data_IF_137691002698
#
_entry.id   IF_137691002698
#
_cell.length_a   1.000
_cell.length_b   1.000
_cell.length_c   1.000
_cell.angle_alpha   90.00
_cell.angle_beta   90.00
_cell.angle_gamma   90.00
#
_symmetry.space_group_name_H-M   'P 1'
#
loop_
_entity.id
_entity.type
_entity.pdbx_description
1 polymer ?
#
# COMPACT_ATOMS: atom_id res chain seq x y z
N UNK A 1 5.64 34.26 51.89
CA UNK A 1 5.64 32.87 52.23
C UNK A 1 5.18 31.61 50.91
N UNK A 2 3.82 31.92 50.90
CA UNK A 2 3.15 31.75 49.71
C UNK A 2 3.78 31.41 48.16
N UNK A 3 4.59 32.50 47.47
CA UNK A 3 5.03 32.22 46.80
C UNK A 3 6.18 31.27 46.77
N UNK A 4 6.64 30.65 47.25
CA UNK A 4 7.76 29.40 47.65
C UNK A 4 7.22 28.32 47.69
N UNK A 5 5.84 28.37 48.12
CA UNK A 5 4.81 27.35 48.27
C UNK A 5 4.44 26.75 46.59
N UNK A 6 4.35 27.56 45.98
CA UNK A 6 3.26 27.73 44.88
C UNK A 6 4.75 27.00 43.88
N UNK A 7 5.89 27.70 43.76
CA UNK A 7 7.12 26.86 43.52
C UNK A 7 7.47 25.44 43.59
N UNK A 8 7.54 25.53 44.80
CA UNK A 8 7.34 23.95 45.37
C UNK A 8 6.76 23.04 45.09
N UNK A 9 5.24 22.99 44.27
CA UNK A 9 4.17 22.11 44.02
C UNK A 9 4.49 22.20 42.99
N UNK A 10 5.35 23.30 41.84
CA UNK A 10 5.00 23.22 40.21
C UNK A 10 6.64 22.35 40.10
N UNK A 11 7.13 22.72 40.73
CA UNK A 11 8.17 21.63 40.54
C UNK A 11 8.24 20.58 41.05
N UNK A 12 7.23 19.96 42.02
CA UNK A 12 7.10 18.75 42.18
C UNK A 12 6.26 17.96 40.85
N UNK A 13 5.24 18.85 40.67
CA UNK A 13 4.38 18.21 39.59
C UNK A 13 5.27 18.19 38.19
N UNK A 14 6.20 18.76 38.03
CA UNK A 14 7.40 18.72 36.82
C UNK A 14 8.57 17.49 37.23
N UNK A 15 8.82 17.23 38.19
CA UNK A 15 9.60 15.67 38.57
C UNK A 15 8.28 14.19 38.85
N UNK A 16 7.38 14.66 38.89
CA UNK A 16 6.63 13.47 38.72
C UNK A 16 6.13 13.47 37.18
N UNK A 17 5.90 14.94 36.87
CA UNK A 17 5.72 13.90 35.26
C UNK A 17 6.86 13.42 34.41
N UNK A 18 7.83 14.20 34.51
CA UNK A 18 8.99 13.70 34.28
C UNK A 18 9.37 12.37 34.32
N UNK A 19 9.41 12.14 35.85
CA UNK A 19 9.80 10.33 36.33
C UNK A 19 8.42 9.42 35.52
N UNK A 20 7.46 9.85 35.20
CA UNK A 20 6.30 9.25 34.60
C UNK A 20 6.32 8.85 33.50
N UNK A 21 6.74 9.95 33.07
CA UNK A 21 6.92 9.99 31.08
C UNK A 21 8.58 8.99 31.17
N UNK A 22 9.03 9.24 31.55
CA UNK A 22 10.66 8.13 31.52
C UNK A 22 10.05 6.50 31.83
N UNK A 23 8.99 6.63 32.61
CA UNK A 23 8.92 4.70 32.94
C UNK A 23 7.54 3.94 31.17
N UNK A 24 7.16 5.13 30.76
CA UNK A 24 5.99 4.97 29.78
C UNK A 24 6.62 4.59 28.18
N UNK A 25 8.08 4.73 27.72
CA UNK A 25 8.40 4.73 26.69
C UNK A 25 8.70 3.96 25.66
N UNK A 26 9.15 2.34 26.60
CA UNK A 26 9.84 1.41 26.05
C UNK A 26 9.24 -0.21 25.56
N UNK A 27 8.03 -0.36 26.47
CA UNK A 27 7.51 -1.97 26.55
C UNK A 27 6.43 -2.12 25.75
N UNK A 28 5.27 -1.85 25.83
CA UNK A 28 4.13 -1.63 25.13
C UNK A 28 3.46 -1.49 23.25
N UNK A 29 4.58 -0.42 22.71
CA UNK A 29 3.76 -0.50 21.68
C UNK A 29 4.02 -1.72 20.26
N UNK A 30 5.34 -2.37 20.71
CA UNK A 30 5.99 -3.51 20.12
C UNK A 30 4.55 -4.62 19.90
N UNK A 31 4.47 -5.19 21.33
CA UNK A 31 3.56 -6.30 21.63
C UNK A 31 2.49 -5.86 20.95
N UNK A 32 1.73 -4.90 21.20
CA UNK A 32 -0.01 -4.13 20.43
C UNK A 32 0.79 -4.33 19.25
N UNK A 33 1.21 -3.93 18.73
CA UNK A 33 1.34 -4.21 17.28
C UNK A 33 1.29 -5.39 16.21
N UNK A 34 2.81 -5.82 17.47
CA UNK A 34 2.70 -7.51 16.58
C UNK A 34 1.38 -8.76 16.84
N UNK A 35 0.45 -8.37 17.56
CA UNK A 35 -0.68 -8.89 18.23
C UNK A 35 -1.80 -8.17 17.28
N UNK A 36 -1.52 -7.01 16.90
CA UNK A 36 -2.43 -6.46 15.54
C UNK A 36 -2.40 -7.08 14.40
N UNK A 37 -1.21 -7.55 13.58
CA UNK A 37 -0.34 -8.01 13.10
C UNK A 37 -0.52 -8.95 12.47
N UNK A 38 -1.25 -10.15 13.95
CA UNK A 38 -1.57 -11.42 13.52
C UNK A 38 -3.19 -11.38 14.01
N UNK A 39 -3.84 -10.58 13.97
CA UNK A 39 -5.34 -10.75 14.16
C UNK A 39 -6.10 -10.05 13.03
N UNK A 40 -5.94 -9.60 11.80
CA UNK A 40 -5.91 -9.42 10.88
C UNK A 40 -5.34 -9.91 9.19
N UNK A 41 -4.69 -11.12 9.14
CA UNK A 41 -4.90 -12.39 8.17
C UNK A 41 -6.59 -12.63 8.15
N UNK A 42 -7.30 -11.72 7.16
CA UNK A 42 -8.38 -11.99 6.50
C UNK A 42 -8.07 -12.92 5.51
N UNK A 43 -8.55 -14.28 5.28
CA UNK A 43 -7.78 -14.93 3.74
C UNK A 43 -8.35 -14.18 2.85
N UNK A 44 -7.78 -13.37 1.91
CA UNK A 44 -8.12 -12.66 0.58
C UNK A 44 -9.06 -13.25 0.25
N UNK A 45 -10.33 -12.74 0.06
CA UNK A 45 -11.11 -13.45 -1.02
C UNK A 45 -10.82 -13.07 -2.49
N UNK A 46 -10.29 -14.27 -2.68
CA UNK A 46 -9.59 -14.83 -4.16
C UNK A 46 -11.14 -14.36 -5.34
N UNK A 47 -10.48 -13.29 -6.39
CA UNK A 47 -10.70 -12.55 -7.37
C UNK A 47 -10.57 -12.56 -8.54
N UNK A 48 -10.82 -13.34 -9.56
CA UNK A 48 -10.24 -13.90 -10.74
C UNK A 48 -8.81 -14.19 -10.78
N UNK A 49 -8.56 -15.03 -9.69
CA UNK A 49 -7.16 -15.39 -9.34
C UNK A 49 -6.34 -14.53 -8.73
N UNK A 50 -6.84 -13.53 -8.49
CA UNK A 50 -5.88 -12.17 -7.33
C UNK A 50 -6.68 -12.36 -6.15
N UNK A 51 -5.82 -11.83 -5.42
CA UNK A 51 -6.25 -11.84 -3.57
C UNK A 51 -6.53 -10.01 -3.75
N UNK A 52 -7.91 -9.88 -2.98
CA UNK A 52 -8.44 -9.12 -2.73
C UNK A 52 -8.72 -8.73 -1.26
N UNK A 53 -8.12 -8.18 -0.31
CA UNK A 53 -8.54 -7.83 1.09
C UNK A 53 -9.17 -7.25 1.34
N UNK A 54 -10.56 -6.99 2.30
CA UNK A 54 -11.82 -6.76 2.25
C UNK A 54 -11.25 -4.98 3.21
N UNK A 55 -10.63 -5.12 3.81
CA UNK A 55 -9.88 -4.04 4.78
C UNK A 55 -9.79 -2.94 4.52
N UNK A 56 -9.22 -3.04 2.65
CA UNK A 56 -8.75 -2.54 2.21
C UNK A 56 -9.54 -1.40 1.23
N UNK A 57 -8.64 0.11 0.97
CA UNK A 57 -9.48 0.80 -0.07
C UNK A 57 -8.55 0.68 -1.56
N UNK A 58 -9.09 0.49 -2.74
CA UNK A 58 -8.25 0.68 -3.94
C UNK A 58 -8.43 1.92 -4.70
N UNK A 59 -7.90 2.03 -5.53
CA UNK A 59 -7.54 3.00 -6.38
C UNK A 59 -8.05 2.38 -7.81
N UNK A 60 -8.91 2.77 -8.75
CA UNK A 60 -8.42 2.32 -10.41
C UNK A 60 -7.55 1.63 -10.95
N UNK A 61 -5.99 2.75 -10.49
CA UNK A 61 -4.76 2.46 -10.85
C UNK A 61 -4.23 1.41 -9.85
N UNK A 62 -4.42 0.38 -9.28
CA UNK A 62 -4.04 -0.96 -8.84
C UNK A 62 -3.57 -0.55 -7.79
N UNK A 63 -3.28 0.43 -7.11
CA UNK A 63 -2.97 1.08 -5.55
C UNK A 63 -4.08 1.01 -4.63
N UNK A 64 -3.68 0.18 -3.12
CA UNK A 64 -4.29 0.17 -2.42
C UNK A 64 -4.21 0.87 -1.24
N UNK A 65 -4.61 1.57 -0.36
CA UNK A 65 -4.82 2.62 0.84
C UNK A 65 -5.51 1.64 2.43
N UNK A 66 -4.57 1.50 3.31
CA UNK A 66 -4.66 1.62 4.63
C UNK A 66 -4.80 2.62 5.56
N UNK A 67 -5.71 2.23 6.18
CA UNK A 67 -5.50 3.37 7.24
C UNK A 67 -5.49 3.05 8.67
N UNK A 68 -3.92 3.82 8.68
CA UNK A 68 -3.31 3.01 10.54
C UNK A 68 -3.83 4.04 11.34
N UNK A 69 -3.99 5.28 11.03
CA UNK A 69 -4.47 6.12 12.17
C UNK A 69 -5.77 7.38 11.48
N UNK A 70 -6.15 8.01 11.63
CA UNK A 70 -6.81 9.18 11.31
C UNK A 70 -6.74 10.22 9.98
N UNK A 71 -5.39 10.10 10.31
CA UNK A 71 -4.86 11.03 9.00
C UNK A 71 -3.51 10.53 8.44
N UNK A 72 -3.13 9.19 8.98
CA UNK A 72 -1.90 8.78 8.53
C UNK A 72 -2.42 7.02 7.63
N UNK A 73 -2.16 7.19 6.62
CA UNK A 73 -2.23 5.79 5.49
C UNK A 73 -1.13 5.08 4.76
N UNK A 74 -1.14 3.81 4.89
CA UNK A 74 -0.23 3.07 4.21
C UNK A 74 -0.64 2.83 2.96
N UNK A 75 0.69 2.87 2.12
CA UNK A 75 -0.70 2.85 0.35
C UNK A 75 0.93 1.58 -0.05
N UNK A 76 0.16 0.57 -0.95
CA UNK A 76 0.86 0.02 -1.84
C UNK A 76 0.53 -0.64 -2.97
N UNK A 77 1.31 -1.26 -4.16
CA UNK A 77 0.27 -1.96 -5.41
C UNK A 77 -0.56 -3.00 -5.04
N UNK A 78 -1.56 -3.35 -5.52
CA UNK A 78 -2.48 -4.64 -5.60
C UNK A 78 -1.38 -5.65 -5.53
N UNK A 79 -2.02 -6.90 -5.28
CA UNK A 79 -2.10 -8.11 -6.17
C UNK A 79 -2.24 -8.47 -7.56
N UNK A 80 -2.91 -7.40 -8.48
CA UNK A 80 -3.32 -7.71 -9.70
C UNK A 80 -1.81 -6.85 -10.30
N UNK A 81 -1.70 -5.80 -9.74
CA UNK A 81 -0.65 -5.07 -10.38
C UNK A 81 0.60 -5.71 -9.73
N UNK A 82 1.01 -6.13 -9.27
CA UNK A 82 2.22 -7.03 -8.55
C UNK A 82 2.29 -8.41 -9.83
N UNK A 83 1.28 -8.76 -9.74
CA UNK A 83 1.82 -10.16 -11.13
C UNK A 83 1.63 -9.74 -12.81
N UNK A 84 0.85 -8.49 -13.23
CA UNK A 84 0.88 -7.85 -14.16
C UNK A 84 2.58 -6.68 -14.16
N UNK A 85 2.99 -6.53 -13.59
CA UNK A 85 4.71 -6.04 -13.69
C UNK A 85 5.33 -7.26 -13.43
N UNK A 86 5.44 -8.13 -12.85
CA UNK A 86 6.33 -9.52 -12.61
C UNK A 86 7.14 -9.33 -12.51
N UNK A 87 8.83 -9.50 -12.92
CA UNK A 87 10.24 -9.01 -12.73
C UNK A 87 10.20 -7.90 -12.47
N UNK A 88 10.29 -7.20 -11.45
CA UNK A 88 10.64 -5.55 -11.14
C UNK A 88 12.53 -5.92 -10.61
N UNK A 89 13.51 -4.98 -11.61
CA UNK A 89 14.45 -4.10 -11.61
C UNK A 89 14.62 -3.31 -10.58
N UNK A 90 13.67 -2.28 -10.93
CA UNK A 90 13.84 -1.09 -9.87
C UNK A 90 12.33 -0.57 -9.25
N UNK A 91 12.00 -0.33 -8.24
CA UNK A 91 11.42 0.73 -7.96
C UNK A 91 11.75 2.58 -7.49
N UNK A 92 11.40 3.19 -8.07
CA UNK A 92 11.77 4.52 -7.37
C UNK A 92 10.55 5.48 -6.79
N UNK A 93 10.48 5.84 -5.53
CA UNK A 93 9.65 6.41 -4.78
C UNK A 93 9.69 8.06 -4.47
N UNK A 94 8.78 8.71 -4.24
CA UNK A 94 8.86 10.03 -3.98
C UNK A 94 9.88 10.11 -2.64
N UNK A 95 10.01 11.72 -2.14
CA UNK A 95 10.43 12.12 -1.29
C UNK A 95 9.92 12.30 0.33
N UNK A 96 10.34 11.87 1.04
CA UNK A 96 10.00 12.47 2.35
C UNK A 96 9.25 13.46 2.47
N UNK A 97 8.33 14.22 3.30
CA UNK A 97 7.98 15.61 2.87
C UNK A 97 7.18 15.98 1.84
N UNK A 98 7.03 15.26 0.43
CA UNK A 98 6.89 15.41 -0.59
C UNK A 98 5.21 15.79 -0.70
N UNK A 99 5.02 16.26 -0.82
CA UNK A 99 3.01 16.66 -1.32
C UNK A 99 2.72 16.11 -3.32
N UNK A 100 1.54 15.14 -2.42
CA UNK A 100 0.75 14.57 -3.67
C UNK A 100 -0.59 14.70 -3.89
N UNK A 101 -1.00 14.62 -4.57
CA UNK A 101 -2.24 15.07 -5.10
C UNK A 101 -2.93 13.38 -5.29
N UNK A 102 -4.43 12.85 -5.09
CA UNK A 102 -4.87 12.01 -5.62
C UNK A 102 -4.98 11.59 -7.27
N UNK A 103 -4.32 10.21 -7.43
CA UNK A 103 -4.18 9.86 -9.05
C UNK A 103 -2.75 10.66 -9.45
N UNK A 104 -1.87 11.66 -8.70
CA UNK A 104 -0.66 11.82 -9.31
C UNK A 104 0.42 10.26 -8.98
N UNK A 105 1.39 10.81 -9.39
CA UNK A 105 2.43 9.70 -9.59
C UNK A 105 2.93 9.67 -8.14
N UNK A 106 2.73 7.77 -8.07
CA UNK A 106 3.30 7.51 -6.49
C UNK A 106 4.42 7.17 -6.28
N UNK A 107 4.90 6.20 -7.68
CA UNK A 107 5.69 5.17 -7.71
C UNK A 107 6.45 4.77 -9.43
N UNK A 108 7.67 5.10 -9.65
CA UNK A 108 7.59 4.54 -11.06
C UNK A 108 8.68 3.12 -10.79
N UNK A 109 8.19 2.11 -11.58
CA UNK A 109 8.25 0.68 -11.73
C UNK A 109 9.31 0.64 -13.00
N UNK A 110 10.67 0.25 -12.88
CA UNK A 110 11.14 -0.77 -13.77
C UNK A 110 11.56 -2.13 -13.99
N UNK A 111 11.65 -2.08 -15.74
CA UNK A 111 11.40 -3.44 -15.86
C UNK A 111 12.32 -3.62 -17.06
N UNK A 112 13.46 -4.21 -17.35
CA UNK A 112 14.47 -4.61 -18.20
C UNK A 112 14.39 -3.11 -19.03
N UNK A 113 14.62 -2.22 -18.58
CA UNK A 113 14.90 -0.68 -19.17
C UNK A 113 13.57 -0.14 -19.59
N UNK A 114 12.64 -0.28 -19.83
CA UNK A 114 11.08 0.46 -19.86
C UNK A 114 10.55 0.57 -18.70
N UNK A 115 9.84 1.71 -18.15
CA UNK A 115 9.46 2.36 -17.00
C UNK A 115 8.11 2.70 -16.66
N UNK A 116 6.95 1.95 -15.78
CA UNK A 116 5.57 2.42 -15.93
C UNK A 116 5.49 3.50 -14.54
N UNK A 117 4.54 4.26 -15.03
CA UNK A 117 4.19 4.86 -13.66
C UNK A 117 2.78 4.28 -13.14
N UNK A 118 2.67 4.43 -11.27
CA UNK A 118 1.40 4.13 -10.82
C UNK A 118 0.89 5.35 -9.93
N UNK A 119 -0.28 5.62 -9.85
CA UNK A 119 -0.86 6.44 -8.98
C UNK A 119 -1.21 6.73 -7.71
N UNK A 120 -1.07 7.73 -6.57
CA UNK A 120 -1.71 7.85 -5.40
C UNK A 120 -3.08 7.60 -5.51
N UNK A 121 -3.46 6.72 -4.38
CA UNK A 121 -4.94 6.71 -4.09
C UNK A 121 -5.20 7.72 -3.04
N UNK A 122 -4.42 8.45 -2.86
CA UNK A 122 -4.42 9.67 -1.47
C UNK A 122 -3.75 10.40 -2.06
N UNK A 123 -4.41 11.74 -1.38
CA UNK A 123 -3.53 12.86 -1.66
C UNK A 123 -2.99 13.26 0.05
N UNK A 124 -2.05 13.97 0.33
CA UNK A 124 -0.95 14.44 1.42
C UNK A 124 0.25 14.75 0.85
N UNK A 125 0.99 14.54 2.45
CA UNK A 125 2.43 14.88 1.84
C UNK A 125 2.95 13.24 3.14
N UNK A 126 3.87 12.68 1.78
CA UNK A 126 4.48 11.58 2.07
C UNK A 126 5.27 11.47 3.90
N UNK A 127 4.69 11.04 4.48
CA UNK A 127 5.49 10.54 5.79
C UNK A 127 6.76 9.73 5.90
N UNK A 128 6.50 8.11 5.23
CA UNK A 128 7.63 7.40 4.99
C UNK A 128 7.82 7.19 3.80
N UNK A 129 8.71 6.36 3.39
CA UNK A 129 8.79 5.33 2.17
C UNK A 129 9.75 3.92 3.10
N UNK A 130 8.93 2.93 2.34
CA UNK A 130 9.84 1.30 2.40
C UNK A 130 11.25 1.48 1.63
N UNK A 131 12.10 1.71 2.77
CA UNK A 131 13.57 1.62 1.62
C UNK A 131 13.97 -0.08 1.40
N UNK A 132 13.18 -0.74 2.40
CA UNK A 132 13.21 -1.91 2.05
C UNK A 132 12.81 -2.32 1.14
N UNK A 133 11.54 -2.31 0.25
CA UNK A 133 11.34 -2.47 -1.10
C UNK A 133 12.02 -1.58 -2.33
N UNK A 134 12.82 -0.67 -1.96
CA UNK A 134 13.34 0.23 -2.81
C UNK A 134 15.33 -0.77 -3.07
N UNK A 135 15.12 -1.35 -1.85
CA UNK A 135 16.44 -2.28 -1.85
C UNK A 135 16.18 -3.72 -2.45
N UNK A 136 15.07 -3.88 -2.06
CA UNK A 136 14.18 -5.82 -2.67
C UNK A 136 12.99 -5.10 -3.02
N UNK A 137 12.49 -5.07 -4.48
CA UNK A 137 11.57 -5.04 -5.11
C UNK A 137 10.69 -6.32 -4.96
N UNK A 138 10.95 -7.11 -4.92
CA UNK A 138 10.37 -8.62 -4.50
C UNK A 138 9.60 -8.70 -4.05
N UNK A 139 9.52 -7.66 -2.88
CA UNK A 139 8.75 -7.58 -1.43
C UNK A 139 7.37 -7.64 -1.89
N UNK A 140 7.01 -6.45 -3.01
CA UNK A 140 6.05 -6.02 -3.35
C UNK A 140 5.03 -7.32 -3.93
N UNK A 141 5.71 -8.26 -4.70
CA UNK A 141 5.38 -9.64 -5.45
C UNK A 141 4.72 -11.04 -3.84
N UNK A 142 6.02 -10.48 -3.28
CA UNK A 142 5.84 -11.65 -2.14
C UNK A 142 4.53 -11.06 -1.06
N UNK A 143 4.34 -9.92 -1.20
CA UNK A 143 3.85 -9.95 0.33
C UNK A 143 3.19 -8.24 0.15
N UNK A 144 1.99 -8.22 -1.20
CA UNK A 144 1.76 -6.87 -1.78
C UNK A 144 1.29 -6.49 -0.68
N UNK A 145 0.79 -6.84 0.26
CA UNK A 145 -0.44 -6.19 1.66
C UNK A 145 -0.29 -6.08 3.07
N UNK A 146 0.94 -6.87 3.27
CA UNK A 146 1.87 -6.82 4.25
C UNK A 146 3.31 -5.95 4.25
N UNK A 147 4.16 -6.71 4.43
CA UNK A 147 5.86 -5.99 4.06
C UNK A 147 6.57 -5.19 2.49
N UNK A 148 5.30 -5.58 1.52
CA UNK A 148 5.49 -4.75 0.38
C UNK A 148 5.23 -3.44 0.24
N UNK A 149 4.34 -2.98 1.33
CA UNK A 149 3.54 -1.29 1.00
C UNK A 149 4.99 -0.03 0.48
N UNK A 150 4.33 0.51 -0.11
CA UNK A 150 5.24 1.37 -0.54
C UNK A 150 5.73 2.65 0.02
N UNK A 151 4.73 3.65 0.35
CA UNK A 151 4.72 4.33 1.46
C UNK A 151 3.60 4.66 2.34
N UNK A 152 4.19 5.75 3.26
CA UNK A 152 3.03 5.87 4.20
C UNK A 152 2.59 7.74 4.12
N UNK A 153 1.48 8.19 3.82
CA UNK A 153 0.97 9.28 3.62
C UNK A 153 0.22 10.06 4.59
N UNK A 154 0.50 11.14 4.97
CA UNK A 154 -0.37 11.79 5.98
C UNK A 154 -1.19 12.86 4.99
N UNK A 155 -2.12 12.18 4.91
CA UNK A 155 -3.80 12.88 4.40
C UNK A 155 -4.36 14.14 5.95
N UNK A 156 -4.73 15.20 5.23
CA UNK A 156 -5.33 16.10 6.14
C UNK A 156 -6.84 15.72 6.09
N UNK A 157 -7.00 15.26 5.28
CA UNK A 157 -8.61 14.92 4.62
C UNK A 157 -8.60 13.57 4.28
N UNK A 158 -8.17 12.00 5.23
CA UNK A 158 -8.58 11.04 4.69
C UNK A 158 -10.07 10.85 5.09
N UNK A 159 -10.73 10.99 5.69
CA UNK A 159 -12.07 10.54 5.19
C UNK A 159 -12.71 10.97 3.85
N UNK A 160 -12.69 12.25 3.07
CA UNK A 160 -13.10 12.42 2.15
C UNK A 160 -12.60 11.83 1.10
N UNK A 161 -11.05 11.31 1.22
CA UNK A 161 -10.22 11.30 -0.01
C UNK A 161 -10.59 9.70 -0.52
N UNK A 162 -10.92 9.07 0.87
CA UNK A 162 -11.79 7.63 0.83
C UNK A 162 -12.83 7.37 0.37
N UNK A 163 -13.59 8.27 0.38
CA UNK A 163 -14.95 8.55 -0.29
C UNK A 163 -14.63 7.62 -1.93
N UNK A 164 -13.58 8.64 -2.62
CA UNK A 164 -13.02 8.29 -4.08
C UNK A 164 -12.82 6.47 -4.26
N UNK A 165 -12.54 5.88 -3.25
CA UNK A 165 -11.82 4.58 -3.24
C UNK A 165 -12.88 3.61 -3.28
N UNK A 166 -12.31 2.53 -4.18
CA UNK A 166 -13.19 1.16 -3.82
C UNK A 166 -13.05 0.10 -3.06
N UNK A 167 -14.50 -0.01 -2.12
CA UNK A 167 -13.93 -1.07 -1.34
C UNK A 167 -15.12 -2.26 -1.20
N UNK A 168 -15.53 -3.09 -0.66
CA UNK A 168 -16.09 -4.33 -0.43
C UNK A 168 -16.50 -5.32 -1.82
N UNK A 169 -17.28 -4.98 -2.09
CA UNK A 169 -18.24 -5.87 -2.88
C UNK A 169 -17.71 -5.26 -4.17
N UNK A 170 -17.66 -3.64 -4.60
CA UNK A 170 -17.18 -2.88 -5.65
C UNK A 170 -16.00 -2.98 -6.15
N UNK A 171 -14.93 -3.27 -4.95
CA UNK A 171 -13.06 -4.01 -5.46
C UNK A 171 -13.45 -4.90 -5.63
N UNK A 172 -14.22 -5.93 -5.24
CA UNK A 172 -14.01 -7.37 -6.10
C UNK A 172 -14.51 -7.17 -7.14
N UNK A 173 -15.97 -6.91 -7.35
CA UNK A 173 -16.59 -6.41 -8.96
C UNK A 173 -15.48 -5.80 -9.99
N UNK A 174 -14.71 -4.86 -9.44
CA UNK A 174 -13.67 -4.33 -10.75
C UNK A 174 -12.44 -5.28 -10.56
N UNK A 175 -12.12 -5.64 -9.72
CA UNK A 175 -10.61 -6.68 -9.55
C UNK A 175 -11.54 -7.70 -10.76
N UNK A 176 -12.27 -8.41 -10.68
CA UNK A 176 -13.14 -9.23 -11.59
C UNK A 176 -12.89 -9.26 -13.01
N UNK A 177 -13.03 -7.49 -13.13
CA UNK A 177 -13.63 -6.93 -14.51
C UNK A 177 -11.94 -6.81 -14.95
N UNK A 178 -11.16 -6.36 -14.21
CA UNK A 178 -9.69 -6.03 -14.79
C UNK A 178 -9.10 -7.50 -14.77
N UNK A 179 -9.07 -8.26 -13.70
CA UNK A 179 -8.62 -9.96 -14.72
C UNK A 179 -9.63 -10.43 -15.70
N UNK A 180 -10.96 -10.02 -16.13
CA UNK A 180 -11.69 -10.33 -17.65
C UNK A 180 -10.69 -9.48 -18.82
N UNK A 181 -10.50 -8.34 -18.53
CA UNK A 181 -9.79 -7.37 -19.70
C UNK A 181 -8.77 -7.77 -19.83
N UNK A 182 -8.15 -8.15 -18.74
CA UNK A 182 -6.14 -8.69 -18.49
C UNK A 182 -6.28 -10.28 -19.65
N UNK A 183 -7.70 -10.95 -19.74
CA UNK A 183 -7.42 -12.02 -20.41
C UNK A 183 -8.31 -11.90 -21.52
N UNK A 184 -8.98 -11.39 -22.18
CA UNK A 184 -9.34 -10.88 -23.52
C UNK A 184 -7.80 -10.46 -24.13
N UNK A 185 -7.32 -9.70 -23.75
CA UNK A 185 -5.87 -9.05 -24.16
C UNK A 185 -4.80 -9.92 -24.69
N UNK A 186 -5.35 -10.98 -23.44
CA UNK A 186 -3.76 -12.04 -23.19
C UNK A 186 -4.25 -13.48 -22.69
N UNK A 187 -4.85 -13.93 -24.20
CA UNK A 187 -5.84 -15.39 -23.98
C UNK A 187 -5.10 -16.04 -23.99
N UNK A 188 -3.45 -16.12 -24.44
CA UNK A 188 -2.72 -17.60 -24.37
C UNK A 188 -2.18 -17.84 -23.36
N UNK A 189 -1.76 -16.58 -22.30
CA UNK A 189 -1.12 -16.35 -20.93
C UNK A 189 -2.35 -16.59 -19.53
N UNK A 190 -3.39 -16.66 -19.96
CA UNK A 190 -4.23 -16.88 -18.71
C UNK A 190 -5.47 -18.04 -18.97
N UNK A 191 -4.52 -19.32 -19.96
CA UNK A 191 -5.49 -20.58 -20.20
C UNK A 191 -5.40 -21.18 -18.84
N UNK A 192 -4.65 -20.73 -17.78
CA UNK A 192 -4.84 -21.82 -16.42
C UNK A 192 -5.67 -20.29 -15.47
N UNK A 193 -6.63 -19.20 -15.75
CA UNK A 193 -6.96 -18.42 -14.66
C UNK A 193 -8.15 -18.59 -14.74
N UNK A 194 -8.86 -19.68 -15.67
CA UNK A 194 -10.62 -19.41 -15.87
C UNK A 194 -11.39 -20.57 -15.57
N UNK A 195 -10.23 -21.78 -15.16
CA UNK A 195 -11.46 -23.08 -14.92
C UNK A 195 -11.04 -23.93 -13.90
N UNK A 196 -10.81 -23.64 -12.78
CA UNK A 196 -10.49 -24.35 -11.70
C UNK A 196 -10.46 -23.69 -10.30
N UNK A 197 -10.93 -21.76 -10.51
CA UNK A 197 -10.59 -21.05 -9.14
C UNK A 197 -9.43 -21.00 -8.76
N UNK A 198 -8.40 -21.56 -9.48
CA UNK A 198 -6.99 -21.48 -9.30
C UNK A 198 -6.49 -19.51 -9.22
N UNK A 199 -5.34 -19.75 -8.80
CA UNK A 199 -4.81 -18.44 -8.26
C UNK A 199 -3.79 -18.01 -9.29
N UNK A 200 -3.71 -16.54 -9.58
CA UNK A 200 -2.47 -16.10 -10.31
C UNK A 200 -1.54 -16.23 -10.53
N UNK A 201 -0.66 -16.72 -11.63
CA UNK A 201 0.64 -17.03 -11.47
C UNK A 201 1.89 -15.41 -11.80
N UNK A 202 2.69 -15.71 -10.98
CA UNK A 202 3.24 -14.37 -10.17
C UNK A 202 4.25 -13.87 -11.59
N UNK A 203 4.60 -14.75 -12.88
CA UNK A 203 4.61 -14.18 -13.85
C UNK A 203 4.32 -14.08 -15.27
N UNK A 204 2.70 -13.53 -14.96
CA UNK A 204 1.88 -13.48 -16.01
C UNK A 204 2.60 -12.89 -17.49
N UNK A 205 3.34 -11.93 -17.13
CA UNK A 205 3.96 -11.23 -18.24
C UNK A 205 5.42 -11.09 -18.44
N UNK A 206 6.42 -12.44 -17.78
CA UNK A 206 7.32 -12.76 -18.32
C UNK A 206 7.80 -13.09 -19.51
N UNK A 207 6.76 -13.77 -20.70
CA UNK A 207 7.19 -13.78 -22.40
C UNK A 207 6.58 -13.01 -23.43
N UNK A 208 6.32 -11.66 -22.80
CA UNK A 208 5.76 -10.45 -23.20
C UNK A 208 6.71 -9.67 -23.30
N UNK A 209 7.82 -8.99 -24.64
CA UNK A 209 8.26 -7.89 -24.62
C UNK A 209 7.87 -6.69 -23.94
N UNK A 210 9.00 -6.32 -23.06
CA UNK A 210 8.72 -4.91 -22.33
C UNK A 210 8.08 -4.13 -22.75
N UNK A 211 8.13 -3.68 -24.14
CA UNK A 211 7.35 -2.40 -24.46
C UNK A 211 6.02 -2.75 -24.80
N UNK A 212 5.70 -4.10 -25.37
CA UNK A 212 4.35 -4.35 -24.68
C UNK A 212 4.03 -4.52 -23.59
N UNK A 213 4.67 -5.20 -23.03
CA UNK A 213 3.89 -4.74 -21.08
C UNK A 213 3.68 -4.10 -21.28
N UNK A 214 4.62 -2.95 -21.52
CA UNK A 214 4.31 -1.24 -20.85
C UNK A 214 2.99 -0.26 -21.40
N UNK A 215 2.36 -0.64 -22.69
CA UNK A 215 1.77 0.01 -23.06
C UNK A 215 0.42 -0.96 -22.31
N UNK A 216 0.29 -2.27 -21.93
CA UNK A 216 -0.72 -2.83 -21.36
C UNK A 216 -0.70 -2.50 -19.60
N UNK A 217 0.37 -2.41 -18.96
CA UNK A 217 0.77 -1.65 -17.71
C UNK A 217 0.28 -0.63 -18.09
N UNK A 218 0.60 0.73 -18.21
CA UNK A 218 -0.04 1.56 -18.68
C UNK A 218 -1.33 2.32 -18.41
N UNK A 219 -2.56 1.43 -19.44
CA UNK A 219 -4.08 1.35 -19.56
C UNK A 219 -4.10 0.75 -17.73
N UNK A 220 -3.54 -0.21 -17.09
CA UNK A 220 -3.90 -0.59 -15.72
C UNK A 220 -3.63 0.58 -14.78
N UNK A 221 -2.75 1.20 -14.79
CA UNK A 221 -2.05 2.05 -13.92
C UNK A 221 -2.97 3.39 -14.04
N UNK A 222 -3.07 3.72 -14.96
CA UNK A 222 -3.66 5.04 -15.34
C UNK A 222 -2.41 6.13 -15.42
N UNK A 223 -1.41 5.77 -16.14
CA UNK A 223 -0.51 6.53 -16.13
C UNK A 223 -0.16 6.71 -17.65
#
# INVERSE_FOLDING_TARGET
>A
MTVILVLLTFASFLLIDHFYSRKQVVAQPVLMAAKREAQARTVPGLVGGFQVPENLRYHPGHTWALSESPSLVRVGMDDFASKLVGKVERITLPQRGQWIRQGQKIATIFRDGVAVDMVSPIEGSIADVNDTVVSDPKLTQKDPYGEGWLVTVQSPDAKTNFRNLLGGALARWWTEESAGRLQRKMPMLCGALAQDGGVAMNNLTDQIPDQEWAVIAKEFFLS
#
